data_IF_317999484975
#
_entry.id   IF_317999484975
#
_cell.length_a   1.000
_cell.length_b   1.000
_cell.length_c   1.000
_cell.angle_alpha   90.00
_cell.angle_beta   90.00
_cell.angle_gamma   90.00
#
_symmetry.space_group_name_H-M   'P 1'
#
loop_
_entity.id
_entity.type
_entity.pdbx_description
1 polymer ?
#
# COMPACT_ATOMS: atom_id res chain seq x y z
N UNK A 1 8.17 -16.18 13.47
CA UNK A 1 7.40 -14.84 14.43
C UNK A 1 7.45 -13.39 13.13
N UNK A 2 7.92 -13.56 11.90
CA UNK A 2 8.08 -12.30 10.69
C UNK A 2 6.83 -12.31 10.37
N UNK A 3 6.37 -13.64 10.33
CA UNK A 3 4.55 -13.46 9.22
C UNK A 3 3.68 -12.76 9.96
N UNK A 4 3.47 -13.28 11.90
CA UNK A 4 2.25 -12.86 12.11
C UNK A 4 2.16 -11.23 12.49
N UNK A 5 3.47 -10.41 12.64
CA UNK A 5 3.61 -8.79 12.77
C UNK A 5 3.22 -8.04 11.65
N UNK A 6 3.27 -8.56 10.47
CA UNK A 6 3.36 -8.13 8.91
C UNK A 6 1.95 -8.11 8.75
N UNK A 7 1.11 -9.18 8.84
CA UNK A 7 -0.18 -9.46 8.89
C UNK A 7 -0.88 -8.68 9.45
N UNK A 8 -0.64 -8.02 10.98
CA UNK A 8 -1.54 -7.23 11.68
C UNK A 8 -1.04 -6.11 11.11
N UNK A 9 -0.10 -5.74 10.91
CA UNK A 9 0.58 -4.06 10.00
C UNK A 9 -0.32 -3.80 8.65
N UNK A 10 -0.33 -5.01 8.32
CA UNK A 10 -1.08 -5.00 6.80
C UNK A 10 -2.56 -4.77 6.96
N UNK A 11 -3.48 -5.17 7.90
CA UNK A 11 -4.49 -5.28 8.77
C UNK A 11 -5.08 -4.10 9.10
N UNK A 12 -4.04 -3.05 9.81
CA UNK A 12 -3.99 -2.18 10.46
C UNK A 12 -4.20 -0.84 9.37
N UNK A 13 -3.14 -1.12 8.41
CA UNK A 13 -3.11 0.01 7.25
C UNK A 13 -4.51 0.17 6.56
N UNK A 14 -4.93 -1.25 6.09
CA UNK A 14 -5.94 -1.49 5.05
C UNK A 14 -7.50 -0.93 6.44
N UNK A 15 -7.75 -0.92 7.65
CA UNK A 15 -8.46 -0.45 8.31
C UNK A 15 -8.72 1.08 8.13
N UNK A 16 -7.21 2.03 8.53
CA UNK A 16 -7.12 3.17 8.36
C UNK A 16 -7.40 3.62 6.93
N UNK A 17 -6.99 3.10 6.30
CA UNK A 17 -7.16 3.34 4.34
C UNK A 17 -8.35 3.24 4.04
N UNK A 18 -9.40 2.36 4.55
CA UNK A 18 -10.63 2.44 4.35
C UNK A 18 -11.20 3.08 5.40
N UNK A 19 -11.18 3.58 6.75
CA UNK A 19 -11.64 4.81 7.37
C UNK A 19 -11.31 6.33 6.83
N UNK A 20 -10.51 6.50 6.30
CA UNK A 20 -9.70 7.82 6.02
C UNK A 20 -10.24 8.10 4.39
N UNK A 21 -10.37 7.49 3.46
CA UNK A 21 -10.91 7.18 1.90
C UNK A 21 -9.53 7.11 1.50
N UNK A 22 -8.39 7.30 1.95
CA UNK A 22 -7.13 7.74 1.02
C UNK A 22 -5.98 7.26 2.01
N UNK A 23 -4.43 7.18 1.77
CA UNK A 23 -3.64 6.81 2.52
C UNK A 23 -2.36 7.49 1.55
N UNK A 24 -1.04 8.26 2.08
CA UNK A 24 0.02 8.49 1.46
C UNK A 24 0.92 7.11 0.81
N UNK A 25 1.67 7.58 0.36
CA UNK A 25 2.75 6.35 -0.49
C UNK A 25 3.71 5.99 1.05
N UNK A 26 4.08 7.08 1.55
CA UNK A 26 5.04 7.12 3.01
C UNK A 26 3.85 6.52 4.20
N UNK A 27 3.03 6.51 3.86
CA UNK A 27 2.33 5.94 5.36
C UNK A 27 2.35 4.67 4.64
N UNK A 28 1.71 4.06 3.38
CA UNK A 28 2.04 2.44 3.09
C UNK A 28 3.25 1.87 3.26
N UNK A 29 4.47 2.36 3.22
CA UNK A 29 5.59 2.32 2.93
C UNK A 29 5.93 2.25 4.27
N UNK A 30 5.80 3.19 5.31
CA UNK A 30 5.87 2.96 6.82
C UNK A 30 5.70 2.17 7.57
N UNK A 31 4.11 1.74 7.48
CA UNK A 31 3.74 0.24 7.97
C UNK A 31 4.19 -0.86 7.38
N UNK A 32 4.88 -0.78 6.75
CA UNK A 32 5.69 -2.19 6.16
C UNK A 32 7.22 -1.49 6.56
N UNK A 33 7.57 -2.95 7.11
CA UNK A 33 8.93 -3.37 7.69
C UNK A 33 9.79 -3.47 5.94
N UNK A 34 11.25 -2.79 5.85
CA UNK A 34 11.88 -2.81 5.02
C UNK A 34 12.27 -4.14 4.72
N UNK A 35 12.20 -4.43 3.56
CA UNK A 35 12.49 -5.79 2.93
C UNK A 35 11.04 -6.85 3.16
N UNK A 36 10.18 -6.71 3.85
CA UNK A 36 8.85 -7.46 4.17
C UNK A 36 7.87 -7.88 3.00
N UNK A 37 7.98 -7.00 1.81
CA UNK A 37 7.38 -7.43 0.43
C UNK A 37 8.43 -7.18 -0.83
N UNK A 38 8.17 -8.23 -1.53
CA UNK A 38 8.98 -8.35 -2.87
C UNK A 38 7.78 -6.93 -3.57
N UNK A 39 8.64 -6.49 -4.81
CA UNK A 39 7.78 -5.71 -5.82
C UNK A 39 6.75 -6.28 -6.44
N UNK A 40 6.35 -7.82 -6.76
CA UNK A 40 5.07 -8.07 -6.56
C UNK A 40 3.73 -7.90 -5.55
N UNK A 41 4.40 -8.47 -4.51
CA UNK A 41 3.51 -8.30 -3.10
C UNK A 41 3.21 -6.86 -2.76
N UNK A 42 3.88 -6.05 -3.03
CA UNK A 42 3.91 -4.23 -3.13
C UNK A 42 3.05 -3.84 -4.02
N UNK A 43 3.18 -4.41 -5.35
CA UNK A 43 2.35 -3.84 -6.32
C UNK A 43 0.54 -4.75 -5.83
N UNK A 44 0.56 -5.78 -5.15
CA UNK A 44 -0.90 -6.39 -5.30
C UNK A 44 -1.14 -6.05 -4.08
N UNK A 45 -0.31 -5.04 -3.48
CA UNK A 45 -0.74 -4.27 -1.94
C UNK A 45 -1.63 -3.13 -2.18
N UNK A 46 -1.11 -2.22 -3.04
CA UNK A 46 -1.32 -0.81 -3.40
C UNK A 46 -2.65 -0.76 -4.81
N UNK A 47 -2.72 -1.87 -5.43
CA UNK A 47 -4.18 -2.51 -6.00
C UNK A 47 -5.18 -2.71 -5.00
N UNK A 48 -4.59 -4.08 -4.24
CA UNK A 48 -5.91 -3.87 -2.95
C UNK A 48 -6.58 -3.03 -2.36
N UNK A 49 -5.18 -2.30 -1.84
CA UNK A 49 -5.96 -0.91 -1.33
C UNK A 49 -7.20 0.16 -2.24
N UNK A 50 -6.89 0.09 -3.39
CA UNK A 50 -7.53 1.34 -4.55
C UNK A 50 -8.67 0.63 -5.00
N UNK A 51 -8.82 -1.36 -4.86
CA UNK A 51 -10.49 -1.75 -5.41
C UNK A 51 -11.00 -1.63 -4.21
N UNK A 52 -10.71 -1.34 -2.67
CA UNK A 52 -11.53 -0.96 -1.64
C UNK A 52 -11.72 -0.25 -1.66
N UNK A 53 -11.40 1.30 -2.53
CA UNK A 53 -11.65 2.53 -2.71
C UNK A 53 -11.28 3.46 -2.07
N UNK A 54 -9.65 3.01 -1.38
CA UNK A 54 -8.60 3.75 -1.07
C UNK A 54 -7.94 4.44 -1.91
N UNK A 55 -8.12 5.82 -2.06
CA UNK A 55 -6.99 6.73 -2.56
C UNK A 55 -5.67 7.08 -2.17
N UNK A 56 -4.71 6.29 -3.00
CA UNK A 56 -3.25 6.98 -2.54
C UNK A 56 -2.74 7.88 -3.38
N UNK A 57 -1.89 8.87 -1.89
CA UNK A 57 -1.37 9.95 -2.87
C UNK A 57 0.00 9.95 -3.12
N UNK A 58 0.80 11.00 -3.69
CA UNK A 58 1.87 11.03 -3.33
C UNK A 58 2.68 11.93 -2.09
N UNK A 59 3.92 12.18 -2.47
CA UNK A 59 4.45 12.84 -1.28
C UNK A 59 3.82 14.40 -1.11
N UNK A 60 3.24 15.07 -2.20
CA UNK A 60 3.24 16.66 -2.53
C UNK A 60 1.49 17.13 -2.32
N UNK A 61 0.92 15.31 -1.76
CA UNK A 61 -0.65 15.08 -1.58
C UNK A 61 -1.59 15.31 -2.73
N UNK A 62 -0.56 15.06 -3.80
CA UNK A 62 -1.90 14.83 -4.97
C UNK A 62 -1.96 13.31 -5.13
N UNK A 63 -3.26 12.97 -5.50
CA UNK A 63 -4.02 11.84 -6.17
C UNK A 63 -2.96 10.62 -7.39
N UNK A 64 -1.68 9.89 -6.94
CA UNK A 64 -1.28 9.13 -7.42
C UNK A 64 -2.00 8.36 -8.95
N UNK A 65 -1.75 9.61 -9.77
CA UNK A 65 -2.70 8.43 -11.08
C UNK A 65 -1.74 7.45 -11.31
N UNK A 66 -2.11 6.75 -12.54
CA UNK A 66 -2.07 5.10 -12.87
C UNK A 66 -0.25 5.25 -13.46
N UNK A 67 0.54 6.45 -14.17
CA UNK A 67 1.60 6.05 -14.82
C UNK A 67 2.71 6.01 -13.41
N UNK A 68 2.40 5.92 -12.21
CA UNK A 68 3.82 6.28 -10.79
C UNK A 68 3.33 5.16 -10.59
N UNK A 69 2.20 4.00 -10.18
CA UNK A 69 2.33 2.60 -9.67
C UNK A 69 3.85 1.86 -10.69
N UNK A 70 4.14 0.93 -9.66
CA UNK A 70 5.29 -0.07 -10.18
C UNK A 70 4.48 -0.48 -11.46
N UNK A 71 4.89 -0.65 -12.62
CA UNK A 71 3.81 -2.26 -13.68
C UNK A 71 4.28 -3.09 -12.82
N UNK A 72 2.84 -4.03 -12.81
CA UNK A 72 3.12 -5.05 -12.66
C UNK A 72 3.84 -6.32 -12.77
N UNK A 73 4.54 -7.04 -11.95
CA UNK A 73 5.98 -7.50 -12.51
C UNK A 73 5.34 -8.42 -13.55
N UNK A 74 6.54 -8.24 -14.77
CA UNK A 74 6.54 -9.24 -16.25
C UNK A 74 6.57 -10.78 -15.38
N UNK A 75 5.45 -11.42 -15.71
CA UNK A 75 6.04 -12.87 -15.79
C UNK A 75 7.81 -13.59 -16.09
#
# INVERSE_FOLDING_TARGET
MKTSRSHRARKELFQRGIQQGWLSVQEVERAMPAGSLTDAERWLLYYSLRASGVEIRGQDGEAVREPEFPAPPGD
#
